data_IF_942996059655
#
_entry.id   IF_942996059655
#
_cell.length_a   1.000
_cell.length_b   1.000
_cell.length_c   1.000
_cell.angle_alpha   90.00
_cell.angle_beta   90.00
_cell.angle_gamma   90.00
#
_symmetry.space_group_name_H-M   'P 1'
#
loop_
_entity.id
_entity.type
_entity.pdbx_description
1 polymer ?
#
# COMPACT_ATOMS: atom_id res chain seq x y z
N UNK A 1 -1.49 20.50 -15.35
CA UNK A 1 -0.22 19.55 -14.98
C UNK A 1 0.09 18.32 -14.02
N UNK A 2 -0.62 18.70 -12.92
CA UNK A 2 -0.14 17.35 -11.83
C UNK A 2 -1.19 16.20 -12.11
N UNK A 3 -2.56 16.52 -12.96
CA UNK A 3 -2.99 15.35 -13.51
C UNK A 3 -3.32 14.05 -14.26
N UNK A 4 -1.78 14.41 -15.09
CA UNK A 4 -1.47 13.43 -16.01
C UNK A 4 -0.42 12.09 -16.03
N UNK A 5 0.14 11.93 -14.59
CA UNK A 5 0.54 10.51 -13.80
C UNK A 5 -0.95 10.36 -13.03
N UNK A 6 -1.65 11.05 -12.31
CA UNK A 6 -2.88 10.56 -11.84
C UNK A 6 -3.97 10.72 -12.85
N UNK A 7 -4.20 10.98 -14.41
CA UNK A 7 -5.07 10.19 -15.07
C UNK A 7 -4.93 8.96 -15.72
N UNK A 8 -3.41 8.85 -15.51
CA UNK A 8 -2.89 7.17 -16.70
C UNK A 8 -3.56 6.04 -14.99
N UNK A 9 -4.02 6.69 -13.88
CA UNK A 9 -4.82 5.98 -12.92
C UNK A 9 -6.64 6.25 -12.79
N UNK A 10 -6.85 6.83 -13.61
CA UNK A 10 -8.28 7.18 -13.71
C UNK A 10 -8.97 6.66 -14.53
N UNK A 11 -8.31 5.81 -15.59
CA UNK A 11 -9.57 4.68 -16.42
C UNK A 11 -9.54 3.51 -15.74
N UNK A 12 -10.76 2.95 -14.92
CA UNK A 12 -11.26 1.86 -14.58
C UNK A 12 -12.22 1.44 -15.15
N UNK A 13 -11.25 0.64 -16.21
CA UNK A 13 -12.64 -0.08 -17.20
C UNK A 13 -13.09 -1.57 -16.70
N UNK A 14 -13.71 -1.85 -15.96
CA UNK A 14 -14.69 -2.76 -15.84
C UNK A 14 -14.81 -3.56 -17.07
N UNK A 15 -13.64 -4.36 -17.72
CA UNK A 15 -14.34 -5.54 -18.80
C UNK A 15 -14.85 -6.40 -18.91
N UNK A 16 -16.13 -6.87 -18.51
CA UNK A 16 -16.99 -7.51 -18.75
C UNK A 16 -16.84 -8.51 -19.79
N UNK A 17 -16.46 -9.76 -20.48
CA UNK A 17 -16.36 -10.78 -20.81
C UNK A 17 -17.43 -10.90 -21.61
N UNK A 18 -18.49 -10.60 -21.73
CA UNK A 18 -19.83 -11.84 -22.13
C UNK A 18 -19.20 -12.72 -23.03
N UNK A 19 -19.58 -14.25 -22.74
CA UNK A 19 -19.72 -15.18 -23.45
C UNK A 19 -21.10 -15.88 -23.37
N UNK A 20 -22.02 -16.22 -24.70
CA UNK A 20 -23.59 -16.74 -24.36
C UNK A 20 -23.68 -17.98 -24.64
N UNK A 21 -24.55 -19.01 -23.80
CA UNK A 21 -24.90 -20.32 -24.44
C UNK A 21 -24.15 -21.45 -24.78
N UNK A 22 -24.20 -22.68 -24.62
CA UNK A 22 -25.61 -22.85 -24.53
C UNK A 22 -26.22 -24.72 -23.65
N UNK A 23 -27.07 -24.37 -23.25
CA UNK A 23 -28.27 -25.51 -22.50
C UNK A 23 -27.33 -26.96 -22.93
N UNK A 24 -27.89 -27.91 -21.94
CA UNK A 24 -28.51 -28.84 -21.73
C UNK A 24 -28.78 -29.79 -20.35
N UNK A 25 -30.17 -29.41 -20.29
CA UNK A 25 -31.42 -29.85 -19.39
C UNK A 25 -31.14 -31.42 -18.53
N UNK A 26 -31.09 -31.58 -16.93
CA UNK A 26 -31.82 -32.74 -16.01
C UNK A 26 -31.60 -34.15 -16.39
N UNK A 27 -31.66 -34.95 -15.01
CA UNK A 27 -32.19 -35.45 -14.31
C UNK A 27 -31.48 -36.39 -13.19
N UNK A 28 -32.14 -36.69 -11.91
CA UNK A 28 -31.13 -36.61 -10.21
C UNK A 28 -31.19 -38.26 -10.44
N UNK A 29 -30.12 -38.25 -9.74
CA UNK A 29 -30.33 -40.20 -9.33
C UNK A 29 -29.90 -40.02 -7.53
N UNK A 30 -30.56 -41.22 -6.80
CA UNK A 30 -30.70 -41.36 -5.24
C UNK A 30 -29.56 -41.38 -4.21
N UNK A 31 -29.76 -41.42 -3.13
CA UNK A 31 -28.68 -41.67 -1.58
C UNK A 31 -28.22 -42.80 -2.05
N UNK A 32 -27.07 -43.43 -1.69
CA UNK A 32 -26.98 -44.23 -0.08
C UNK A 32 -25.48 -43.78 0.47
N UNK A 33 -25.36 -43.52 1.39
CA UNK A 33 -24.23 -43.37 2.25
C UNK A 33 -24.26 -45.12 3.05
N UNK A 34 -22.52 -44.97 3.40
CA UNK A 34 -22.37 -45.31 4.18
C UNK A 34 -21.04 -44.95 4.91
N UNK A 35 -20.95 -44.31 6.33
CA UNK A 35 -20.00 -44.50 7.14
C UNK A 35 -18.42 -44.75 7.14
N UNK A 36 -17.30 -43.63 7.74
CA UNK A 36 -16.66 -43.56 8.94
C UNK A 36 -14.94 -43.80 7.88
N UNK A 37 -14.80 -42.46 7.69
CA UNK A 37 -13.10 -42.37 8.01
C UNK A 37 -12.62 -41.09 8.49
N UNK A 38 -12.76 -40.74 9.91
CA UNK A 38 -11.74 -40.04 10.76
C UNK A 38 -11.06 -38.62 10.02
N UNK A 39 -11.79 -37.33 10.13
CA UNK A 39 -11.56 -35.95 9.69
C UNK A 39 -10.51 -36.01 10.59
N UNK A 40 -9.63 -35.10 10.48
CA UNK A 40 -8.80 -34.58 11.64
C UNK A 40 -9.12 -33.03 11.79
N UNK A 41 -9.00 -32.96 13.28
CA UNK A 41 -9.57 -31.74 14.19
C UNK A 41 -9.52 -30.60 13.28
N UNK A 42 -10.54 -29.69 12.68
CA UNK A 42 -10.20 -28.67 12.56
C UNK A 42 -9.98 -27.60 14.20
N UNK A 43 -8.91 -27.08 14.17
CA UNK A 43 -9.01 -26.16 15.73
C UNK A 43 -9.63 -24.86 15.28
N UNK A 44 -10.27 -24.21 16.15
CA UNK A 44 -11.68 -23.00 15.80
C UNK A 44 -10.82 -21.91 15.71
N UNK A 45 -10.99 -21.31 14.39
CA UNK A 45 -10.92 -19.83 13.75
C UNK A 45 -10.92 -19.02 15.03
N UNK A 46 -10.18 -18.57 14.93
CA UNK A 46 -10.03 -17.14 16.12
C UNK A 46 -10.53 -16.06 15.35
N UNK A 47 -11.60 -15.74 15.07
CA UNK A 47 -11.76 -14.20 14.51
C UNK A 47 -13.22 -14.22 15.22
N UNK A 48 -13.79 -13.80 16.09
CA UNK A 48 -14.51 -12.83 17.42
C UNK A 48 -14.11 -12.08 18.38
N UNK A 49 -13.72 -11.05 17.75
CA UNK A 49 -13.63 -9.77 19.14
C UNK A 49 -14.75 -9.47 19.70
N UNK A 50 -14.02 -9.77 21.07
CA UNK A 50 -15.83 -10.21 21.59
C UNK A 50 -15.93 -8.76 22.03
N UNK A 51 -16.78 -7.91 21.65
CA UNK A 51 -17.46 -6.70 21.97
C UNK A 51 -18.70 -6.51 23.03
N UNK A 52 -18.54 -7.79 23.47
CA UNK A 52 -19.57 -7.76 25.48
C UNK A 52 -18.84 -6.75 26.24
N UNK A 53 -16.99 -6.73 26.00
CA UNK A 53 -16.96 -5.83 27.13
C UNK A 53 -16.86 -4.10 27.67
N UNK A 54 -17.54 -4.16 28.71
CA UNK A 54 -17.91 -3.02 28.85
C UNK A 54 -16.77 -1.81 28.40
N UNK A 55 -16.04 -1.35 28.24
CA UNK A 55 -15.24 -0.77 27.43
C UNK A 55 -15.46 -0.21 26.34
N UNK A 56 -16.08 -0.85 25.25
CA UNK A 56 -16.68 -0.24 23.99
C UNK A 56 -17.62 0.61 24.09
N UNK A 57 -18.69 0.03 25.13
CA UNK A 57 -19.61 1.15 25.07
C UNK A 57 -19.43 2.65 25.75
N UNK A 58 -18.39 2.90 26.84
CA UNK A 58 -17.54 3.76 26.79
C UNK A 58 -17.04 4.55 25.51
N UNK A 59 -16.24 4.01 24.82
CA UNK A 59 -15.20 4.25 23.59
C UNK A 59 -16.52 4.86 22.65
N UNK A 60 -17.81 3.76 22.49
CA UNK A 60 -19.00 4.23 21.56
C UNK A 60 -19.89 5.49 22.12
N UNK A 61 -19.81 6.24 23.06
CA UNK A 61 -19.91 7.33 23.83
C UNK A 61 -19.53 8.32 23.08
N UNK A 62 -18.10 8.40 23.65
CA UNK A 62 -17.40 8.57 23.48
C UNK A 62 -17.25 9.30 21.80
N UNK A 63 -17.35 8.16 20.59
CA UNK A 63 -17.00 8.79 19.69
C UNK A 63 -18.10 9.40 19.50
N UNK A 64 -19.55 9.21 20.01
CA UNK A 64 -20.61 10.07 19.48
C UNK A 64 -20.51 11.57 19.87
N UNK A 65 -19.58 11.82 21.22
CA UNK A 65 -19.18 13.30 21.33
C UNK A 65 -18.50 13.90 20.57
N UNK A 66 -17.79 12.82 19.98
CA UNK A 66 -16.78 13.53 18.85
C UNK A 66 -17.41 13.94 17.74
N UNK A 67 -18.31 12.94 17.45
CA UNK A 67 -19.15 13.28 16.28
C UNK A 67 -19.47 14.56 16.08
N UNK A 68 -20.27 15.17 17.35
CA UNK A 68 -20.91 16.34 17.35
C UNK A 68 -20.01 17.39 17.47
N UNK A 69 -18.83 17.79 17.87
CA UNK A 69 -17.77 18.89 18.11
C UNK A 69 -17.20 19.15 16.60
N UNK A 70 -17.48 20.43 16.90
CA UNK A 70 -17.08 21.69 15.92
C UNK A 70 -15.76 21.12 15.71
N UNK A 71 -15.01 22.26 14.67
CA UNK A 71 -13.91 22.01 14.29
C UNK A 71 -12.51 22.64 15.02
N UNK A 72 -13.28 23.79 15.75
CA UNK A 72 -12.35 24.85 16.94
C UNK A 72 -12.19 23.83 17.97
N UNK A 73 -13.70 22.97 18.43
CA UNK A 73 -13.32 22.07 19.81
C UNK A 73 -12.38 20.94 19.57
N UNK A 74 -12.59 20.73 18.24
CA UNK A 74 -11.57 19.94 18.00
C UNK A 74 -10.03 19.96 18.52
N UNK A 75 -9.90 21.05 17.67
CA UNK A 75 -8.43 21.69 17.41
C UNK A 75 -7.74 22.09 19.37
N UNK A 76 -8.94 22.48 19.78
CA UNK A 76 -8.76 22.62 21.17
C UNK A 76 -8.27 21.32 22.09
N UNK A 77 -9.51 20.57 21.38
CA UNK A 77 -8.81 19.30 22.53
C UNK A 77 -7.75 18.27 21.95
N UNK A 78 -7.69 18.57 20.56
CA UNK A 78 -6.35 17.90 19.82
C UNK A 78 -4.73 18.49 21.08
N UNK A 79 -4.84 19.73 21.00
CA UNK A 79 -3.90 20.60 21.59
C UNK A 79 -3.70 20.44 23.15
N UNK A 80 -4.74 19.95 23.72
CA UNK A 80 -4.72 19.84 25.08
C UNK A 80 -3.78 18.28 25.40
N UNK A 81 -4.44 17.16 24.67
CA UNK A 81 -3.70 15.80 24.43
C UNK A 81 -2.55 15.96 23.97
N UNK A 82 -1.70 16.96 23.70
CA UNK A 82 -0.93 17.13 22.68
C UNK A 82 -0.55 16.69 21.47
N UNK A 83 -1.48 16.12 21.01
CA UNK A 83 -1.76 15.81 19.56
C UNK A 83 -1.49 16.65 18.74
N UNK A 84 -0.95 16.12 17.01
CA UNK A 84 -1.03 16.98 15.65
C UNK A 84 -2.62 17.38 16.00
N UNK A 85 -2.77 18.89 15.45
CA UNK A 85 -4.17 19.79 15.51
C UNK A 85 -4.21 20.33 14.01
N UNK A 86 -3.55 20.00 12.79
CA UNK A 86 -3.69 20.23 11.55
C UNK A 86 -4.38 19.36 10.53
N UNK A 87 -4.91 19.43 9.76
CA UNK A 87 -5.97 18.94 9.30
C UNK A 87 -7.17 18.73 8.67
N UNK A 88 -7.99 18.66 8.02
CA UNK A 88 -9.71 18.34 7.69
C UNK A 88 -9.95 18.03 9.02
N UNK A 89 -11.45 18.21 9.39
CA UNK A 89 -12.47 18.28 10.55
C UNK A 89 -11.70 16.59 10.90
N UNK A 90 -12.20 15.96 9.42
CA UNK A 90 -12.47 14.34 9.57
C UNK A 90 -11.11 14.02 10.70
N UNK A 91 -10.32 14.14 9.55
CA UNK A 91 -8.83 14.18 10.54
C UNK A 91 -9.00 13.99 11.47
N UNK A 92 -9.08 15.16 12.28
CA UNK A 92 -8.82 15.35 13.70
C UNK A 92 -10.47 14.43 14.40
N UNK A 93 -11.16 14.31 14.19
CA UNK A 93 -12.34 13.14 14.64
C UNK A 93 -11.73 12.24 14.58
N UNK A 94 -10.49 11.84 13.40
CA UNK A 94 -10.28 10.17 13.70
C UNK A 94 -9.14 10.23 14.55
N UNK A 95 -8.33 11.04 14.29
CA UNK A 95 -6.87 10.90 15.43
C UNK A 95 -7.63 10.79 17.25
N UNK A 96 -8.74 12.09 16.96
CA UNK A 96 -9.30 11.86 18.68
C UNK A 96 -9.38 10.78 19.03
N UNK A 97 -10.48 10.40 18.01
CA UNK A 97 -11.28 8.86 18.39
C UNK A 97 -10.57 7.64 18.74
N UNK A 98 -9.44 7.77 17.69
CA UNK A 98 -8.57 6.49 18.18
C UNK A 98 -7.41 6.62 19.46
N UNK A 99 -6.97 8.25 19.80
CA UNK A 99 -6.54 8.33 21.04
C UNK A 99 -7.35 7.51 22.39
N UNK A 100 -8.69 8.19 22.40
CA UNK A 100 -9.54 7.70 23.52
C UNK A 100 -9.28 6.21 23.65
N UNK A 101 -9.68 5.41 21.60
CA UNK A 101 -9.73 3.75 21.84
C UNK A 101 -8.53 3.49 22.52
N UNK A 102 -7.60 3.99 22.34
CA UNK A 102 -5.79 3.23 22.39
C UNK A 102 -6.15 3.55 24.19
N UNK A 103 -5.85 4.51 24.67
CA UNK A 103 -6.04 4.82 26.69
C UNK A 103 -6.99 3.83 27.02
N UNK A 104 -8.40 4.41 27.02
CA UNK A 104 -9.55 3.30 27.62
C UNK A 104 -8.99 1.77 26.67
N UNK A 105 -8.31 1.07 26.11
CA UNK A 105 -8.09 -0.29 26.04
C UNK A 105 -6.74 -0.76 26.70
N UNK A 106 -6.42 0.22 26.95
CA UNK A 106 -4.54 -0.09 27.17
C UNK A 106 -5.04 -0.07 29.08
N UNK A 107 -5.73 0.54 29.59
CA UNK A 107 -6.97 1.21 31.05
C UNK A 107 -7.44 -0.35 31.18
N UNK A 108 -7.97 -0.84 30.42
CA UNK A 108 -9.12 -2.08 30.62
C UNK A 108 -8.30 -3.72 30.38
N UNK A 109 -7.20 -3.19 29.81
CA UNK A 109 -6.00 -4.81 29.55
C UNK A 109 -5.82 -5.18 30.48
N UNK A 110 -6.03 -6.30 31.24
CA UNK A 110 -5.29 -7.28 31.63
C UNK A 110 -4.34 -8.04 30.76
N UNK A 111 -2.96 -8.34 31.62
CA UNK A 111 -1.57 -8.70 30.55
C UNK A 111 -2.02 -10.18 29.47
N UNK A 112 -1.58 -10.52 28.13
CA UNK A 112 -1.56 -11.42 27.09
C UNK A 112 -2.95 -11.96 26.66
N UNK A 113 -2.44 -11.48 25.31
CA UNK A 113 -3.54 -12.05 24.01
C UNK A 113 -1.59 -11.68 23.21
N UNK A 114 -1.60 -13.11 22.13
CA UNK A 114 -1.40 -12.95 21.20
C UNK A 114 -1.15 -11.82 20.32
N UNK A 115 0.24 -11.07 20.40
CA UNK A 115 0.35 -10.07 19.36
C UNK A 115 0.50 -10.56 17.98
N UNK A 116 -0.52 -10.64 16.99
CA UNK A 116 0.12 -11.18 15.71
C UNK A 116 0.96 -9.54 15.47
N UNK A 117 2.09 -10.38 15.47
CA UNK A 117 3.12 -8.94 15.81
C UNK A 117 3.47 -8.22 14.33
N UNK A 118 2.80 -6.56 14.72
CA UNK A 118 3.13 -5.78 13.13
C UNK A 118 4.33 -5.51 12.59
N UNK A 119 4.03 -5.15 11.48
CA UNK A 119 5.82 -4.81 10.94
C UNK A 119 6.49 -4.36 11.76
N UNK A 120 8.04 -4.25 11.68
CA UNK A 120 8.92 -3.35 11.88
C UNK A 120 9.12 -2.60 11.04
N UNK A 121 8.87 -2.96 9.52
CA UNK A 121 9.58 -2.12 8.74
C UNK A 121 8.28 -2.17 7.75
N UNK A 122 8.02 -0.74 6.75
CA UNK A 122 7.64 -0.67 5.63
C UNK A 122 8.61 0.06 4.74
N UNK A 123 8.78 -0.29 3.06
CA UNK A 123 9.43 -0.11 2.41
C UNK A 123 8.30 0.61 1.80
N UNK A 124 8.18 1.99 1.53
CA UNK A 124 7.29 2.57 0.33
C UNK A 124 8.53 2.77 -0.73
N UNK A 125 7.21 2.65 -2.21
CA UNK A 125 8.41 2.62 -3.50
C UNK A 125 7.51 3.33 -4.68
N UNK A 126 7.61 4.37 -5.18
CA UNK A 126 6.81 4.50 -6.18
C UNK A 126 7.73 4.84 -7.21
N UNK A 127 7.74 3.78 -8.36
CA UNK A 127 8.71 4.32 -9.61
C UNK A 127 8.29 5.39 -10.51
N UNK A 128 9.01 5.73 -11.02
CA UNK A 128 9.14 6.69 -12.15
C UNK A 128 9.01 5.89 -13.54
N UNK A 129 8.15 6.15 -14.79
CA UNK A 129 8.60 5.14 -15.69
C UNK A 129 8.51 6.26 -17.17
N UNK A 130 9.01 5.36 -18.01
CA UNK A 130 8.54 5.99 -19.68
C UNK A 130 7.24 6.24 -19.86
N UNK A 131 6.80 7.62 -20.47
CA UNK A 131 5.61 7.81 -20.74
C UNK A 131 5.50 8.90 -22.08
N UNK A 132 4.43 9.04 -22.58
CA UNK A 132 4.09 10.04 -24.10
C UNK A 132 2.71 10.88 -23.29
N UNK A 133 2.65 12.01 -23.82
CA UNK A 133 1.90 13.01 -23.71
C UNK A 133 0.18 12.47 -23.79
N UNK A 134 -0.22 11.51 -24.49
CA UNK A 134 -1.55 11.16 -24.44
C UNK A 134 -1.72 10.05 -24.19
N UNK A 135 -0.74 9.38 -23.79
CA UNK A 135 -0.74 8.55 -22.78
C UNK A 135 -1.48 6.99 -23.45
N UNK A 136 -1.21 6.75 -24.69
CA UNK A 136 -1.61 6.08 -25.58
C UNK A 136 -1.41 4.21 -24.75
N UNK A 137 -2.63 3.97 -24.90
CA UNK A 137 -3.03 2.20 -23.85
C UNK A 137 -2.21 1.01 -24.57
N UNK A 138 -1.38 1.32 -25.31
CA UNK A 138 -1.21 0.24 -25.75
C UNK A 138 0.70 0.23 -25.81
N UNK A 139 1.21 1.84 -24.77
CA UNK A 139 2.20 2.10 -24.83
C UNK A 139 2.98 0.93 -23.84
N UNK A 140 4.16 0.82 -23.90
CA UNK A 140 5.16 0.03 -23.27
C UNK A 140 6.03 0.56 -22.72
N UNK A 141 5.81 1.01 -21.04
CA UNK A 141 6.42 1.46 -20.17
C UNK A 141 7.44 0.70 -19.86
N UNK A 142 8.54 1.14 -19.43
CA UNK A 142 9.50 0.75 -18.97
C UNK A 142 10.21 1.57 -17.31
N UNK A 143 10.37 0.95 -16.16
CA UNK A 143 10.88 1.42 -14.92
C UNK A 143 11.75 2.45 -15.47
N UNK A 144 12.24 3.97 -15.38
CA UNK A 144 13.52 4.30 -15.34
C UNK A 144 13.65 4.84 -14.19
N UNK A 145 13.23 5.12 -12.98
CA UNK A 145 14.01 5.16 -11.68
C UNK A 145 13.10 3.99 -10.47
N UNK A 146 14.07 3.72 -9.90
CA UNK A 146 13.51 2.70 -8.93
C UNK A 146 14.13 3.43 -7.75
N UNK A 147 13.14 4.09 -6.64
CA UNK A 147 13.13 4.43 -5.46
C UNK A 147 12.91 3.49 -4.38
N UNK A 148 13.02 3.67 -2.93
CA UNK A 148 13.00 2.96 -1.78
C UNK A 148 12.57 3.90 -0.62
N UNK A 149 12.01 4.20 -0.20
CA UNK A 149 12.19 4.50 1.77
C UNK A 149 11.83 3.72 2.53
N UNK A 150 12.57 3.47 4.00
CA UNK A 150 12.46 2.43 4.50
C UNK A 150 12.32 3.60 6.16
N UNK A 151 10.81 3.00 6.50
CA UNK A 151 9.88 3.13 7.48
C UNK A 151 10.30 2.36 8.50
N UNK A 152 11.00 2.46 9.81
CA UNK A 152 10.86 1.55 10.83
C UNK A 152 9.55 2.54 12.01
N UNK A 153 9.23 1.27 11.82
CA UNK A 153 7.18 1.70 12.79
C UNK A 153 7.01 1.67 13.92
N UNK A 154 8.73 1.20 14.74
CA UNK A 154 8.69 1.41 16.26
C UNK A 154 8.96 2.74 16.87
N UNK A 155 9.62 3.38 15.58
CA UNK A 155 10.32 4.71 15.87
C UNK A 155 9.58 6.11 15.37
N UNK A 156 9.04 5.59 14.07
CA UNK A 156 8.03 6.49 13.06
C UNK A 156 8.61 7.37 12.35
N UNK A 157 10.28 6.58 11.91
CA UNK A 157 11.49 7.46 11.46
C UNK A 157 11.39 6.78 10.08
N UNK A 158 11.89 7.99 8.98
CA UNK A 158 12.37 7.28 7.63
C UNK A 158 13.81 7.09 8.19
N UNK A 159 14.64 5.96 8.10
CA UNK A 159 15.85 5.03 8.70
C UNK A 159 16.29 5.18 7.41
N UNK A 160 16.18 5.20 6.12
CA UNK A 160 16.53 5.50 5.04
C UNK A 160 16.17 4.99 4.06
N UNK A 161 16.66 5.37 2.89
CA UNK A 161 16.31 5.62 1.86
C UNK A 161 17.64 5.08 0.59
N UNK A 162 16.79 4.73 -0.41
CA UNK A 162 17.50 4.20 -2.01
C UNK A 162 17.13 4.89 -3.17
N UNK A 163 17.74 5.14 -4.42
CA UNK A 163 17.33 5.29 -5.19
C UNK A 163 18.84 5.26 -6.38
N UNK A 164 17.49 4.46 -7.63
CA UNK A 164 18.73 4.21 -9.00
C UNK A 164 17.79 4.67 -10.37
N UNK A 165 18.13 5.15 -10.86
CA UNK A 165 17.44 4.92 -12.31
C UNK A 165 17.97 4.08 -13.01
N UNK A 166 16.70 3.83 -14.17
CA UNK A 166 17.08 2.20 -14.89
C UNK A 166 17.11 2.96 -16.53
N UNK A 167 17.90 2.12 -17.22
CA UNK A 167 18.29 2.04 -18.51
C UNK A 167 17.32 1.26 -19.38
N UNK A 168 15.78 2.09 -20.26
CA UNK A 168 15.28 1.41 -20.94
C UNK A 168 15.75 0.89 -21.65
N UNK A 169 15.20 -0.14 -22.36
CA UNK A 169 15.74 -0.88 -23.64
C UNK A 169 14.29 -1.09 -24.74
N UNK A 170 13.91 -0.94 -24.34
CA UNK A 170 12.68 -0.83 -25.61
C UNK A 170 12.44 0.56 -26.02
N UNK A 171 12.26 1.31 -25.40
CA UNK A 171 12.38 2.95 -26.07
C UNK A 171 13.08 3.54 -24.88
N UNK A 172 14.27 3.71 -25.53
CA UNK A 172 15.56 4.20 -24.97
C UNK A 172 15.54 5.75 -25.22
N UNK A 173 14.98 6.35 -25.89
CA UNK A 173 14.97 7.57 -26.25
C UNK A 173 13.68 8.13 -25.11
N UNK A 174 13.76 9.35 -23.95
CA UNK A 174 12.94 9.48 -23.42
C UNK A 174 11.78 10.32 -24.36
N UNK A 175 10.55 10.94 -24.14
CA UNK A 175 9.68 11.56 -25.23
C UNK A 175 10.38 12.96 -24.17
N UNK A 176 10.06 14.11 -24.72
CA UNK A 176 10.15 15.66 -23.68
C UNK A 176 9.34 15.45 -22.59
N UNK A 177 8.21 15.46 -23.15
CA UNK A 177 6.96 15.07 -21.88
C UNK A 177 7.11 14.20 -20.90
N UNK A 178 8.05 13.32 -21.13
CA UNK A 178 8.25 12.10 -19.97
C UNK A 178 9.52 12.97 -19.01
N UNK A 179 10.49 13.72 -19.80
CA UNK A 179 11.62 14.57 -18.96
C UNK A 179 10.95 15.81 -18.39
N UNK A 180 10.23 16.67 -19.37
CA UNK A 180 9.39 17.28 -18.56
C UNK A 180 8.51 16.74 -17.10
N UNK A 181 7.74 15.75 -16.83
CA UNK A 181 7.16 15.35 -15.84
C UNK A 181 7.96 15.11 -15.05
N UNK A 182 9.10 14.10 -15.32
CA UNK A 182 9.58 13.57 -14.24
C UNK A 182 10.87 14.14 -13.65
N UNK A 183 11.56 15.17 -14.37
CA UNK A 183 12.68 15.52 -14.53
C UNK A 183 13.91 14.44 -14.60
N UNK A 184 13.77 13.26 -14.87
CA UNK A 184 14.45 12.82 -15.33
C UNK A 184 15.30 13.14 -16.81
N UNK A 185 16.26 13.10 -16.99
CA UNK A 185 16.97 13.38 -18.04
C UNK A 185 17.45 12.30 -18.79
N UNK A 186 17.81 13.23 -20.15
CA UNK A 186 18.33 11.52 -20.88
C UNK A 186 19.49 11.06 -20.66
N UNK A 187 20.28 11.74 -20.21
CA UNK A 187 21.62 11.37 -19.89
C UNK A 187 21.59 10.67 -18.08
N UNK A 188 20.57 10.70 -17.78
CA UNK A 188 20.50 9.80 -16.47
C UNK A 188 20.12 8.51 -16.99
N UNK A 189 19.20 8.41 -18.06
CA UNK A 189 18.99 6.89 -18.00
C UNK A 189 20.19 6.07 -19.09
N UNK A 190 20.78 7.27 -19.47
CA UNK A 190 22.18 6.40 -20.57
C UNK A 190 22.70 5.84 -19.90
N UNK A 191 23.03 6.70 -18.73
CA UNK A 191 24.51 6.30 -17.85
C UNK A 191 23.93 4.86 -16.61
N UNK A 192 22.42 4.60 -16.96
CA UNK A 192 21.96 4.04 -15.63
C UNK A 192 22.28 2.37 -15.92
N UNK A 193 21.89 1.72 -15.34
CA UNK A 193 22.07 0.19 -15.45
C UNK A 193 20.80 -0.51 -16.43
N UNK A 194 20.88 -1.28 -16.95
CA UNK A 194 19.59 -2.55 -17.21
C UNK A 194 18.52 -2.93 -15.62
N UNK A 195 17.21 -3.32 -15.80
CA UNK A 195 16.70 -3.16 -14.81
C UNK A 195 16.82 -4.27 -14.26
N UNK A 196 17.29 -5.41 -14.08
CA UNK A 196 18.00 -6.56 -13.79
C UNK A 196 19.15 -6.06 -12.79
N UNK A 197 20.02 -5.58 -13.03
CA UNK A 197 20.73 -5.09 -11.99
C UNK A 197 20.46 -4.24 -10.93
N UNK A 198 19.86 -3.46 -11.26
CA UNK A 198 19.14 -2.87 -10.23
C UNK A 198 18.18 -3.07 -9.19
N UNK A 199 17.58 -4.18 -9.87
CA UNK A 199 16.71 -5.10 -8.96
C UNK A 199 17.72 -5.41 -8.15
N UNK A 200 18.94 -6.52 -8.75
CA UNK A 200 19.66 -7.43 -7.80
C UNK A 200 20.22 -5.96 -6.63
N UNK A 201 20.65 -5.14 -6.67
CA UNK A 201 20.72 -4.15 -5.82
C UNK A 201 20.10 -3.90 -5.00
N UNK A 202 18.87 -3.30 -5.41
CA UNK A 202 17.80 -3.60 -4.48
C UNK A 202 17.07 -4.68 -3.70
N UNK A 203 17.41 -5.76 -4.31
CA UNK A 203 17.71 -7.29 -3.57
C UNK A 203 18.94 -7.05 -2.03
N UNK A 204 20.02 -6.66 -2.83
CA UNK A 204 21.00 -6.10 -1.75
C UNK A 204 21.06 -5.91 -0.80
N UNK A 205 20.01 -4.48 -1.11
CA UNK A 205 19.70 -3.30 0.02
C UNK A 205 18.89 -3.76 1.21
N UNK A 206 18.04 -4.38 0.90
CA UNK A 206 16.88 -5.04 1.37
C UNK A 206 17.29 -6.23 2.48
N UNK A 207 18.37 -7.45 1.74
CA UNK A 207 18.95 -7.81 2.45
C UNK A 207 19.71 -7.73 3.66
N UNK A 208 20.58 -6.85 3.61
CA UNK A 208 21.77 -5.68 4.37
C UNK A 208 20.85 -5.47 5.55
N UNK A 209 19.45 -4.86 5.58
CA UNK A 209 18.66 -4.67 6.52
C UNK A 209 17.69 -5.49 7.16
N UNK A 210 17.76 -7.02 7.00
CA UNK A 210 17.88 -8.37 7.39
C UNK A 210 15.85 -8.36 7.29
N UNK A 211 15.58 -7.88 6.10
CA UNK A 211 14.26 -7.52 5.88
C UNK A 211 13.56 -8.97 5.40
N UNK A 212 12.37 -9.65 6.26
CA UNK A 212 12.05 -10.88 5.82
C UNK A 212 12.74 -12.18 6.41
N UNK A 213 14.11 -11.45 7.00
CA UNK A 213 14.65 -13.04 7.64
C UNK A 213 14.62 -12.17 9.58
N UNK A 214 15.10 -11.46 9.66
CA UNK A 214 14.46 -11.02 11.58
C UNK A 214 13.98 -9.80 11.19
N UNK A 215 14.03 -8.91 10.39
CA UNK A 215 12.59 -7.73 10.44
C UNK A 215 11.32 -8.23 9.72
N UNK A 216 10.20 -8.24 10.45
CA UNK A 216 8.94 -8.33 9.58
C UNK A 216 8.57 -6.81 8.64
N UNK A 217 8.27 -7.08 7.25
CA UNK A 217 8.03 -6.21 6.88
C UNK A 217 6.87 -6.00 5.70
N UNK A 218 6.70 -4.73 5.12
CA UNK A 218 5.55 -4.61 3.78
C UNK A 218 5.78 -3.77 2.80
N UNK A 219 5.93 -4.09 1.52
CA UNK A 219 5.78 -3.16 0.65
C UNK A 219 4.78 -2.54 0.46
N UNK A 220 4.71 -1.06 0.20
CA UNK A 220 3.60 0.27 0.11
C UNK A 220 3.79 1.11 -1.20
N UNK A 221 2.71 1.15 -1.45
CA UNK A 221 2.64 2.31 -2.65
C UNK A 221 1.59 3.15 -2.81
N UNK A 222 1.70 3.84 -4.03
CA UNK A 222 0.25 4.97 -4.07
C UNK A 222 -0.31 4.74 -5.07
N UNK A 223 -1.07 3.75 -4.70
CA UNK A 223 -1.89 2.66 -5.81
C UNK A 223 -1.46 1.28 -5.81
N UNK A 224 -2.03 1.13 -7.16
CA UNK A 224 -1.90 -0.47 -7.48
C UNK A 224 -0.99 -0.42 -7.91
N UNK A 225 -0.93 0.42 -8.97
CA UNK A 225 0.16 0.57 -10.52
C UNK A 225 1.23 0.36 -10.53
N UNK A 226 2.44 0.50 -9.41
CA UNK A 226 3.59 0.47 -9.43
C UNK A 226 4.25 -1.39 -9.35
N UNK A 227 3.74 -2.21 -8.51
CA UNK A 227 3.48 -3.24 -8.64
C UNK A 227 2.71 -4.38 -9.67
N UNK A 228 1.31 -3.87 -10.17
CA UNK A 228 0.82 -4.58 -10.61
C UNK A 228 0.15 -4.38 -12.21
N UNK A 229 1.26 -3.01 -13.01
CA UNK A 229 1.12 -2.57 -13.90
C UNK A 229 2.72 -2.47 -13.81
N UNK A 230 3.97 -1.41 -13.69
CA UNK A 230 5.01 -1.23 -14.09
C UNK A 230 5.71 -2.26 -13.81
N UNK A 231 5.89 -2.91 -12.51
CA UNK A 231 7.03 -3.80 -12.29
C UNK A 231 6.64 -5.23 -12.94
N UNK A 232 5.22 -5.17 -13.26
CA UNK A 232 4.82 -6.61 -14.02
C UNK A 232 5.23 -6.80 -15.87
N UNK A 233 4.73 -5.62 -16.08
CA UNK A 233 5.46 -5.22 -17.46
C UNK A 233 7.06 -5.30 -17.50
N UNK A 234 7.86 -4.46 -16.41
CA UNK A 234 8.95 -4.41 -16.61
C UNK A 234 9.84 -5.75 -16.60
N UNK A 235 9.19 -6.80 -15.71
CA UNK A 235 9.68 -8.06 -15.29
C UNK A 235 8.97 -8.83 -17.21
N UNK A 236 8.32 -8.83 -17.63
CA UNK A 236 8.37 -9.56 -18.84
C UNK A 236 9.26 -9.07 -19.93
N UNK A 237 9.20 -7.50 -19.98
CA UNK A 237 10.46 -6.69 -20.41
C UNK A 237 11.67 -7.65 -20.87
N UNK A 238 11.76 -7.53 -19.44
CA UNK A 238 13.69 -8.34 -18.87
C UNK A 238 13.29 -9.24 -19.00
N UNK A 239 12.65 -10.26 -18.97
CA UNK A 239 12.49 -11.67 -19.40
C UNK A 239 13.16 -12.14 -18.06
N UNK A 240 12.48 -11.92 -16.93
CA UNK A 240 12.47 -12.46 -15.57
C UNK A 240 11.03 -12.90 -14.70
N UNK A 241 11.44 -13.45 -13.47
CA UNK A 241 9.95 -14.15 -13.32
C UNK A 241 9.61 -12.73 -12.22
N UNK A 242 8.37 -12.71 -11.49
CA UNK A 242 7.92 -11.70 -11.24
C UNK A 242 8.51 -11.60 -9.47
N UNK A 243 9.39 -11.20 -9.10
CA UNK A 243 10.26 -10.88 -7.61
C UNK A 243 8.58 -11.93 -6.02
N UNK A 244 8.43 -12.61 -5.92
CA UNK A 244 7.97 -12.81 -4.77
C UNK A 244 7.60 -12.08 -3.30
N UNK A 245 9.12 -11.28 -3.15
CA UNK A 245 8.58 -10.31 -1.72
C UNK A 245 7.78 -9.55 -2.59
N UNK A 246 7.52 -9.39 -3.33
CA UNK A 246 6.56 -7.68 -4.08
C UNK A 246 4.93 -8.07 -4.48
N UNK A 247 4.80 -9.43 -4.45
CA UNK A 247 3.49 -10.55 -4.93
C UNK A 247 2.59 -9.89 -4.05
N UNK A 248 2.16 -9.40 -2.53
CA UNK A 248 1.58 -8.37 -1.69
C UNK A 248 2.22 -6.77 -1.28
N UNK A 249 1.32 -6.23 -1.25
CA UNK A 249 1.67 -4.65 -0.98
C UNK A 249 0.13 -3.82 -0.10
N UNK A 250 0.68 -2.77 0.40
CA UNK A 250 0.16 -2.07 0.65
C UNK A 250 -0.19 -0.88 0.16
N UNK A 251 -1.34 -0.60 -0.42
CA UNK A 251 -1.85 0.57 -1.41
C UNK A 251 -2.74 1.43 -0.28
N UNK A 252 -1.86 2.33 -0.28
CA UNK A 252 -1.82 4.02 0.61
C UNK A 252 -2.73 4.32 0.59
N UNK A 253 -3.78 4.26 -0.51
CA UNK A 253 -4.75 5.27 -1.39
C UNK A 253 -6.01 4.33 -0.62
N UNK A 254 -6.22 3.32 -1.11
CA UNK A 254 -7.42 2.59 -0.32
C UNK A 254 -7.42 2.55 1.44
N UNK A 255 -6.01 2.19 2.05
CA UNK A 255 -5.89 2.72 3.30
C UNK A 255 -6.65 3.95 3.98
N UNK A 256 -6.30 4.96 3.04
CA UNK A 256 -6.02 6.20 3.55
C UNK A 256 -7.69 6.56 3.66
N UNK A 257 -8.46 5.90 2.52
CA UNK A 257 -9.68 6.28 2.32
C UNK A 257 -10.59 5.57 3.19
N UNK A 258 -10.36 4.31 3.56
CA UNK A 258 -11.22 3.55 4.26
C UNK A 258 -11.08 3.71 5.82
N UNK A 259 -9.66 4.81 6.30
CA UNK A 259 -9.24 5.22 7.52
C UNK A 259 -10.38 6.16 7.80
N UNK A 260 -9.79 7.83 7.15
CA UNK A 260 -10.38 8.65 7.29
C UNK A 260 -11.60 9.01 7.00
N UNK A 261 -12.30 8.15 6.12
CA UNK A 261 -13.56 7.84 5.80
C UNK A 261 -13.77 9.16 4.92
N UNK A 262 -13.06 9.35 3.52
CA UNK A 262 -12.93 10.06 2.58
C UNK A 262 -13.24 9.40 1.02
N UNK A 263 -13.64 9.65 0.04
CA UNK A 263 -13.95 9.21 -1.12
C UNK A 263 -12.62 8.72 -1.78
N UNK A 264 -12.13 8.22 -2.74
CA UNK A 264 -11.16 7.85 -3.71
C UNK A 264 -10.82 8.93 -4.50
N UNK A 265 -11.99 9.63 -4.98
CA UNK A 265 -11.53 10.65 -5.40
C UNK A 265 -10.44 11.63 -4.60
N UNK A 266 -10.60 11.71 -3.15
CA UNK A 266 -9.46 12.24 -2.60
C UNK A 266 -8.01 11.59 -1.86
N UNK A 267 -8.26 10.46 -2.74
CA UNK A 267 -6.65 9.70 -2.52
C UNK A 267 -5.79 10.16 -3.45
N UNK A 268 -5.37 11.14 -3.72
CA UNK A 268 -4.32 12.02 -5.38
C UNK A 268 -3.12 12.23 -3.73
N UNK A 269 -1.65 12.18 -4.37
CA UNK A 269 -0.62 12.32 -3.41
C UNK A 269 -0.71 13.94 -2.73
N UNK A 270 -0.83 14.91 -3.38
CA UNK A 270 -1.21 16.32 -2.97
C UNK A 270 -2.73 16.88 -1.87
N UNK A 271 -3.40 15.69 -2.72
CA UNK A 271 -4.77 15.79 -2.01
C UNK A 271 -4.56 15.37 -0.44
N UNK A 272 -3.78 14.13 0.03
CA UNK A 272 -3.78 13.67 1.01
C UNK A 272 -2.93 14.20 1.93
N UNK A 273 -1.72 15.01 1.55
CA UNK A 273 -0.80 15.66 2.22
C UNK A 273 -2.08 16.84 2.79
N UNK A 274 -2.44 17.56 1.68
CA UNK A 274 -2.90 18.94 1.88
C UNK A 274 -4.30 18.83 2.92
N UNK A 275 -5.09 17.47 3.33
CA UNK A 275 -6.24 17.08 3.35
C UNK A 275 -5.37 17.07 5.43
N UNK A 276 -3.74 16.81 5.68
CA UNK A 276 -3.51 16.18 6.83
C UNK A 276 -3.00 17.46 6.97
N UNK A 277 -3.13 18.54 6.23
CA UNK A 277 -2.38 20.10 6.76
C UNK A 277 -0.83 20.03 6.32
N UNK A 278 -0.72 19.21 5.62
CA UNK A 278 1.43 19.10 5.23
C UNK A 278 1.10 19.25 3.76
N UNK A 279 2.73 19.84 3.33
CA UNK A 279 2.58 20.46 2.33
C UNK A 279 3.68 19.08 1.19
N UNK A 280 3.52 19.08 0.12
CA UNK A 280 4.80 18.46 -0.62
C UNK A 280 6.15 18.96 -0.32
N UNK A 281 7.05 18.11 -0.10
CA UNK A 281 8.39 18.34 -0.12
C UNK A 281 9.41 17.74 -1.36
N UNK A 282 10.26 18.27 -1.44
CA UNK A 282 10.74 18.22 -3.22
C UNK A 282 10.25 18.14 -4.08
N UNK A 283 10.41 17.73 -5.34
CA UNK A 283 10.23 17.53 -6.49
C UNK A 283 8.91 16.57 -7.26
N UNK A 284 7.63 17.12 -7.50
CA UNK A 284 6.27 16.19 -7.58
C UNK A 284 6.99 15.10 -8.90
N UNK A 285 6.87 14.10 -9.10
CA UNK A 285 6.75 12.79 -9.87
C UNK A 285 8.42 12.70 -10.07
N UNK A 286 9.33 13.47 -9.07
CA UNK A 286 10.64 12.54 -8.55
C UNK A 286 10.56 11.43 -8.01
N UNK A 287 10.92 10.14 -8.05
CA UNK A 287 10.01 8.74 -7.29
C UNK A 287 10.15 8.54 -5.58
N UNK A 288 11.91 8.95 -5.69
CA UNK A 288 12.19 9.56 -4.29
C UNK A 288 11.69 10.38 -3.50
N UNK A 289 11.37 11.39 -3.90
CA UNK A 289 10.60 12.57 -3.75
C UNK A 289 8.99 12.39 -3.08
N UNK A 290 8.30 11.53 -4.01
CA UNK A 290 7.46 11.09 -4.26
C UNK A 290 6.92 10.01 -3.18
N UNK A 291 8.11 8.60 -3.03
CA UNK A 291 8.67 7.87 -1.71
C UNK A 291 8.59 8.88 -0.53
N UNK A 292 9.60 9.93 -0.35
CA UNK A 292 9.78 10.12 0.57
C UNK A 292 8.09 10.79 1.06
N UNK A 293 7.18 11.66 0.83
CA UNK A 293 5.90 11.90 0.68
C UNK A 293 4.87 10.89 1.40
N UNK A 294 4.69 9.54 0.49
CA UNK A 294 4.10 8.68 1.03
C UNK A 294 4.41 8.38 2.28
N UNK A 295 6.09 8.43 2.72
CA UNK A 295 6.19 7.90 3.80
C UNK A 295 5.88 8.94 5.07
N UNK A 296 5.65 10.30 4.81
CA UNK A 296 5.22 11.18 6.06
C UNK A 296 3.59 10.53 6.04
N UNK A 297 3.16 10.68 4.82
CA UNK A 297 1.37 10.35 5.22
C UNK A 297 1.31 8.87 5.92
N UNK A 298 2.10 8.05 5.84
CA UNK A 298 2.47 6.74 6.45
C UNK A 298 2.68 6.70 7.88
N UNK A 299 3.54 6.96 8.27
CA UNK A 299 4.22 7.99 9.15
C UNK A 299 2.77 8.94 10.23
N UNK A 300 2.50 9.65 9.52
CA UNK A 300 1.19 10.15 10.41
C UNK A 300 -0.45 9.36 9.79
N UNK A 301 -0.47 8.29 9.11
CA UNK A 301 -1.47 7.48 9.61
C UNK A 301 -1.08 7.08 10.68
N UNK A 302 -0.26 5.91 10.98
CA UNK A 302 0.36 5.36 12.07
C UNK A 302 0.06 6.05 13.61
N UNK A 303 0.79 7.24 13.46
CA UNK A 303 0.40 8.22 14.42
C UNK A 303 -1.18 8.12 14.95
N UNK A 304 -2.01 8.34 14.14
CA UNK A 304 -3.19 8.58 13.93
C UNK A 304 -4.09 7.16 14.94
N UNK A 305 -2.98 6.25 14.56
CA UNK A 305 -3.42 5.00 15.08
C UNK A 305 -4.02 3.71 13.98
N UNK A 306 -3.88 4.15 12.68
CA UNK A 306 -4.22 3.25 11.46
C UNK A 306 -3.12 2.27 11.50
N UNK A 307 -3.58 0.76 11.73
CA UNK A 307 -2.38 -0.39 11.31
C UNK A 307 -2.95 -0.19 9.78
N UNK A 308 -1.55 0.38 9.13
CA UNK A 308 -1.80 -0.35 8.03
C UNK A 308 -1.28 -1.74 7.67
N UNK A 309 -2.02 -2.15 6.72
CA UNK A 309 -2.27 -3.59 6.65
C UNK A 309 -2.00 -3.95 4.73
N UNK A 310 -1.22 -5.49 4.45
CA UNK A 310 -1.33 -5.61 2.91
C UNK A 310 -2.75 -5.84 2.71
N UNK A 311 -3.32 -5.10 1.41
CA UNK A 311 -4.36 -5.19 1.25
C UNK A 311 -4.72 -4.79 -0.42
N UNK A 312 -3.90 -5.09 -0.62
CA UNK A 312 -3.35 -5.80 -2.58
C UNK A 312 -2.60 -6.77 -3.02
N UNK A 313 -2.85 -7.75 -3.90
CA UNK A 313 -1.76 -8.85 -4.05
C UNK A 313 -1.97 -8.80 -5.80
N UNK A 314 -0.81 -9.42 -6.35
CA UNK A 314 -1.14 -10.62 -7.74
C UNK A 314 -1.07 -11.53 -7.92
N UNK A 315 -2.04 -12.42 -8.02
CA UNK A 315 -1.99 -13.68 -8.61
C UNK A 315 -2.51 -14.12 -9.48
N UNK A 316 -1.56 -15.05 -10.32
CA UNK A 316 -2.24 -15.44 -11.86
C UNK A 316 -1.95 -14.37 -12.71
N UNK A 317 -0.91 -13.50 -12.44
CA UNK A 317 -1.11 -12.10 -13.12
C UNK A 317 -1.92 -10.86 -13.29
N UNK A 318 -3.15 -11.27 -12.17
CA UNK A 318 -3.82 -10.42 -12.03
C UNK A 318 -3.85 -9.42 -10.52
N UNK A 319 -4.50 -8.59 -10.44
CA UNK A 319 -4.76 -7.83 -9.09
C UNK A 319 -5.84 -8.11 -8.56
N UNK A 320 -5.75 -8.84 -6.89
CA UNK A 320 -6.70 -8.77 -5.77
C UNK A 320 -6.52 -8.29 -4.76
N UNK A 321 -7.89 -8.18 -4.20
CA UNK A 321 -7.49 -7.31 -3.05
C UNK A 321 -7.43 -8.37 -2.24
N UNK A 322 -6.52 -8.24 -1.07
CA UNK A 322 -6.76 -8.85 0.91
C UNK A 322 -7.28 -8.30 1.71
N UNK A 323 -8.11 -9.39 1.91
CA UNK A 323 -9.44 -9.10 2.90
C UNK A 323 -9.31 -8.31 4.23
N UNK A 324 -9.37 -7.42 5.14
CA UNK A 324 -8.99 -7.12 6.26
C UNK A 324 -9.27 -7.93 7.09
N UNK A 325 -9.84 -9.36 7.54
CA UNK A 325 -9.93 -10.27 8.33
C UNK A 325 -8.50 -11.29 8.23
N UNK A 326 -7.81 -11.00 6.94
CA UNK A 326 -6.51 -11.98 7.02
C UNK A 326 -5.40 -11.97 8.01
N UNK A 327 -4.69 -12.47 8.56
CA UNK A 327 -3.84 -12.24 9.71
C UNK A 327 -2.69 -10.91 8.86
N UNK A 328 -2.01 -10.00 10.00
CA UNK A 328 -0.61 -9.36 9.08
C UNK A 328 0.74 -10.64 8.48
N UNK A 329 0.56 -10.86 7.78
CA UNK A 329 1.56 -11.55 7.24
C UNK A 329 2.76 -10.43 6.28
N UNK A 330 4.36 -10.86 6.82
CA UNK A 330 5.52 -10.26 6.38
C UNK A 330 5.44 -10.79 5.12
N UNK A 331 6.31 -9.94 4.22
CA UNK A 331 6.78 -10.39 2.72
C UNK A 331 8.16 -10.97 2.85
N UNK A 332 7.90 -12.26 2.48
CA UNK A 332 8.80 -13.11 2.32
C UNK A 332 10.63 -12.95 2.41
N UNK A 333 11.26 -13.18 2.58
CA UNK A 333 12.69 -12.90 2.60
C UNK A 333 13.30 -12.01 0.96
N UNK A 334 13.64 -11.17 0.42
CA UNK A 334 14.00 -10.83 -0.74
C UNK A 334 14.82 -11.74 -1.33
N UNK A 335 14.96 -12.11 -2.54
CA UNK A 335 15.57 -12.65 -3.40
C UNK A 335 15.58 -11.93 -4.64
N UNK A 336 16.79 -12.47 -5.72
CA UNK A 336 16.63 -12.35 -7.20
C UNK A 336 15.65 -12.80 -7.60
N UNK A 337 15.42 -13.01 -8.80
CA UNK A 337 14.53 -13.68 -9.56
C UNK A 337 15.37 -14.00 -10.36
N UNK A 338 14.69 -15.54 -10.73
CA UNK A 338 15.55 -16.08 -12.28
C UNK A 338 15.03 -15.53 -13.40
N UNK A 339 15.91 -15.89 -14.21
CA UNK A 339 15.61 -15.33 -15.90
C UNK A 339 14.20 -16.46 -16.11
N UNK A 340 13.36 -16.31 -16.79
CA UNK A 340 11.88 -16.79 -17.72
C UNK A 340 12.35 -17.05 -18.90
N UNK A 341 13.08 -18.43 -19.09
CA UNK A 341 13.67 -18.96 -20.39
C UNK A 341 12.47 -19.34 -21.06
#
# INVERSE_FOLDING_TARGET
>A
MDEHKENIHGKDVNVKMSDSKEDEQAKPCSRISPEDTTAPQTSPSQSNKDYSHPVYKEIALANGHINRMSKDELRVKLSELKLDTRGVKDVMKKRLKNHYKKHKLMQSAAEGGPTDTYYDYICVVDFEATCEEDNPPDFLHEIIEFPMVLINTHTLQIVDTFQEYVKPELNPQLSDFCVKLTGITQQMVDKADPFPEVLRRVVAWLQERELGTKNKYAILTDGAWDMSKFLNIQCRISRIKYPPFAKKWINIRKSYCNFYKVPRTQTKLSTMLEKLGMKYDGRPHCGLDDSRNIARIAVRMLQDGCQLRVNERMHGGQLHSVPSSAPVEGAPPPRTPSSRD
#
